data_IF_451768519979
#
_entry.id   IF_451768519979
#
_cell.length_a   1.000
_cell.length_b   1.000
_cell.length_c   1.000
_cell.angle_alpha   90.00
_cell.angle_beta   90.00
_cell.angle_gamma   90.00
#
_symmetry.space_group_name_H-M   'P 1'
#
loop_
_entity.id
_entity.type
_entity.pdbx_description
1 polymer ?
#
# COMPACT_ATOMS: atom_id res chain seq x y z
N UNK A 1 -3.49 0.80 8.33
CA UNK A 1 -2.51 0.04 7.32
C UNK A 1 -1.89 1.31 6.31
N UNK A 2 -2.49 2.29 6.01
CA UNK A 2 -2.43 2.99 4.80
C UNK A 2 -1.23 3.26 4.19
N UNK A 3 -0.45 3.38 5.31
CA UNK A 3 1.34 4.09 4.97
C UNK A 3 2.19 2.87 4.97
N UNK A 4 1.43 1.47 5.57
CA UNK A 4 2.21 0.34 5.13
C UNK A 4 2.02 -0.22 3.57
N UNK A 5 0.24 0.12 3.15
CA UNK A 5 0.37 -0.21 1.83
C UNK A 5 0.31 0.59 0.85
N UNK A 6 0.63 1.58 1.11
CA UNK A 6 1.60 2.47 0.07
C UNK A 6 3.20 2.53 0.11
N UNK A 7 3.69 1.94 1.16
CA UNK A 7 5.48 1.36 0.98
C UNK A 7 4.64 0.15 -0.07
N UNK A 8 4.41 -0.71 0.19
CA UNK A 8 4.41 -2.18 -0.37
C UNK A 8 4.05 -1.40 -1.78
N UNK A 9 2.53 -0.89 -2.20
CA UNK A 9 3.24 -0.30 -3.91
C UNK A 9 3.89 0.20 -4.24
N UNK A 10 5.09 0.08 -3.70
CA UNK A 10 6.01 0.77 -4.57
C UNK A 10 6.81 -0.73 -4.53
N UNK A 11 7.05 -1.85 -4.43
CA UNK A 11 7.24 -3.05 -4.31
C UNK A 11 7.96 -3.43 -3.36
N UNK A 12 8.34 -2.98 -1.95
CA UNK A 12 8.47 -2.65 -0.96
C UNK A 12 7.51 -4.35 -0.25
N UNK A 13 7.86 -4.41 0.64
CA UNK A 13 7.12 -5.58 1.33
C UNK A 13 7.58 -5.24 3.27
N UNK A 14 7.01 -4.47 3.81
CA UNK A 14 7.26 -3.68 5.18
C UNK A 14 6.55 -4.20 6.02
N UNK A 15 7.17 -4.62 7.69
CA UNK A 15 6.32 -4.88 9.11
C UNK A 15 5.11 -3.21 9.32
N UNK A 16 4.31 -3.31 9.90
CA UNK A 16 3.74 -2.67 10.49
C UNK A 16 4.30 -1.56 11.18
N UNK A 17 5.51 -1.76 12.17
CA UNK A 17 6.14 -0.58 12.46
C UNK A 17 6.87 -0.02 11.56
N UNK A 18 7.31 -0.07 10.39
CA UNK A 18 7.96 0.29 9.21
C UNK A 18 6.73 1.67 9.30
N UNK A 19 5.30 0.96 8.67
CA UNK A 19 4.23 1.79 8.30
C UNK A 19 3.74 3.01 9.33
N UNK A 20 3.80 2.66 10.70
CA UNK A 20 4.22 3.27 11.91
C UNK A 20 5.54 4.54 11.65
N UNK A 21 6.68 4.49 11.33
CA UNK A 21 8.08 5.14 10.95
C UNK A 21 7.61 6.29 9.97
N UNK A 22 7.38 5.44 8.61
CA UNK A 22 6.79 6.27 7.04
C UNK A 22 5.41 7.31 7.78
N UNK A 23 4.20 7.10 9.01
CA UNK A 23 3.59 7.88 9.15
C UNK A 23 4.60 9.48 9.71
N UNK A 24 4.83 8.85 10.76
CA UNK A 24 5.91 10.07 11.34
C UNK A 24 6.25 10.90 10.81
N UNK A 25 7.63 10.17 9.73
CA UNK A 25 7.63 10.74 8.52
C UNK A 25 7.07 11.66 7.73
N UNK A 26 6.23 11.39 7.33
CA UNK A 26 5.32 12.04 6.13
C UNK A 26 4.68 13.42 7.39
N UNK A 27 4.50 13.31 8.27
CA UNK A 27 4.38 13.98 9.35
C UNK A 27 5.06 15.52 9.79
N UNK A 28 6.52 14.43 10.30
CA UNK A 28 7.75 15.61 10.32
C UNK A 28 7.71 16.46 8.94
N UNK A 29 7.78 15.72 7.71
CA UNK A 29 8.39 16.50 6.42
C UNK A 29 7.04 17.42 6.26
N UNK A 30 5.60 17.14 6.81
CA UNK A 30 4.47 17.97 6.42
C UNK A 30 4.63 19.21 7.74
N UNK A 31 5.10 19.34 8.26
CA UNK A 31 5.72 20.42 9.76
C UNK A 31 6.69 21.15 9.42
N UNK A 32 7.49 20.57 8.28
CA UNK A 32 8.95 20.97 7.92
C UNK A 32 10.09 20.83 9.03
N UNK A 33 9.90 20.00 9.72
CA UNK A 33 11.13 19.22 10.97
C UNK A 33 12.25 18.84 10.81
N UNK A 34 11.77 17.54 9.39
CA UNK A 34 12.45 17.23 8.64
C UNK A 34 12.23 17.75 6.82
N UNK A 35 13.38 18.47 6.51
CA UNK A 35 13.74 18.62 5.12
C UNK A 35 13.64 18.20 4.03
N UNK A 36 13.76 18.55 2.78
CA UNK A 36 13.21 17.69 1.70
C UNK A 36 14.53 16.63 1.20
N UNK A 37 15.54 17.69 1.76
CA UNK A 37 16.79 17.01 1.20
C UNK A 37 17.67 16.21 2.41
N UNK A 38 16.96 16.25 3.40
CA UNK A 38 17.40 15.18 4.54
C UNK A 38 18.33 13.96 4.56
N UNK A 39 19.07 13.12 4.64
CA UNK A 39 19.13 11.76 4.51
C UNK A 39 18.76 11.38 5.88
N UNK A 40 17.52 10.49 5.17
CA UNK A 40 17.04 10.24 6.48
C UNK A 40 16.89 8.32 6.14
N UNK A 41 16.74 8.00 7.60
CA UNK A 41 17.43 6.38 7.34
C UNK A 41 16.14 5.42 8.26
N UNK A 42 15.01 5.09 7.99
CA UNK A 42 13.69 3.98 8.42
C UNK A 42 14.31 2.80 9.02
N UNK A 43 14.07 2.65 9.83
CA UNK A 43 14.56 1.10 10.56
C UNK A 43 13.24 0.27 10.42
N UNK A 44 13.66 -0.88 9.66
CA UNK A 44 12.92 -2.14 9.52
C UNK A 44 13.26 -3.05 10.63
N UNK A 45 12.35 -3.06 11.72
CA UNK A 45 13.18 -4.19 12.66
C UNK A 45 12.58 -5.67 12.27
N UNK A 46 11.33 -6.13 11.62
CA UNK A 46 10.73 -7.11 11.06
C UNK A 46 10.57 -7.28 9.73
N UNK A 47 11.25 -9.02 9.44
CA UNK A 47 10.45 -8.76 7.95
C UNK A 47 9.15 -8.99 7.79
N UNK A 48 8.38 -8.12 6.89
CA UNK A 48 6.67 -8.28 6.10
C UNK A 48 6.47 -10.06 6.07
N UNK A 49 7.07 -10.84 5.92
CA UNK A 49 6.77 -11.99 5.87
C UNK A 49 5.95 -12.77 7.06
N UNK A 50 6.50 -12.25 8.29
CA UNK A 50 5.93 -12.08 9.39
C UNK A 50 4.41 -11.94 9.71
N UNK A 51 3.83 -10.86 8.77
CA UNK A 51 2.99 -9.81 8.59
C UNK A 51 1.55 -10.67 7.41
N UNK A 52 1.89 -11.27 6.76
CA UNK A 52 1.03 -11.56 5.83
C UNK A 52 -0.60 -11.85 5.78
N UNK A 53 -0.72 -12.26 6.92
CA UNK A 53 -2.47 -12.21 7.68
C UNK A 53 -2.36 -11.06 7.73
N UNK A 54 -1.78 -10.03 8.31
CA UNK A 54 -2.46 -8.47 8.81
C UNK A 54 -2.78 -7.90 7.35
N UNK A 55 -1.97 -8.22 6.08
CA UNK A 55 -2.20 -7.27 4.65
C UNK A 55 -2.94 -8.29 4.00
N UNK A 56 -2.92 -9.27 4.30
CA UNK A 56 -4.46 -10.05 3.39
C UNK A 56 -5.93 -9.52 4.38
N UNK A 57 -5.77 -9.38 5.35
CA UNK A 57 -7.15 -8.75 6.03
C UNK A 57 -6.90 -7.53 5.40
N UNK A 58 -6.24 -6.61 5.60
CA UNK A 58 -6.47 -5.37 4.77
C UNK A 58 -7.02 -5.49 3.19
N UNK A 59 -6.15 -6.09 2.46
CA UNK A 59 -6.45 -5.80 1.08
C UNK A 59 -7.85 -6.53 0.80
N UNK A 60 -8.75 -7.29 1.56
CA UNK A 60 -9.83 -7.97 1.53
C UNK A 60 -10.81 -7.39 1.95
N UNK A 61 -10.37 -6.61 3.02
CA UNK A 61 -11.11 -5.33 3.68
C UNK A 61 -11.83 -5.71 4.93
N UNK A 62 -11.04 -6.71 5.36
CA UNK A 62 -11.73 -7.60 6.58
C UNK A 62 -11.26 -6.97 7.88
N UNK A 63 -10.86 -5.97 8.13
CA UNK A 63 -10.66 -5.32 9.38
C UNK A 63 -11.62 -4.25 9.42
N UNK A 64 -11.93 -4.62 10.82
CA UNK A 64 -13.17 -4.09 11.48
C UNK A 64 -13.16 -2.80 12.01
N UNK A 65 -13.60 -1.69 11.46
CA UNK A 65 -14.04 0.05 11.71
C UNK A 65 -12.09 0.43 10.84
N UNK A 66 -12.02 -0.40 9.93
CA UNK A 66 -11.08 0.49 8.85
C UNK A 66 -11.12 0.77 7.70
N UNK A 67 -10.99 2.10 7.25
CA UNK A 67 -11.63 1.97 5.28
C UNK A 67 -11.15 1.28 4.34
N UNK A 68 -9.65 0.78 4.81
CA UNK A 68 -8.57 -0.32 3.72
C UNK A 68 -8.85 0.81 2.66
N UNK A 69 -8.62 2.15 2.42
CA UNK A 69 -8.31 2.84 1.41
C UNK A 69 -7.80 2.27 0.72
N UNK A 70 -6.69 1.77 0.25
CA UNK A 70 -5.45 1.12 -0.61
C UNK A 70 -5.61 -0.70 -0.64
N UNK A 71 -6.48 -0.76 -0.18
CA UNK A 71 -7.10 -2.09 -0.53
C UNK A 71 -6.81 -2.49 -2.12
N UNK A 72 -6.41 -3.71 -2.29
CA UNK A 72 -6.19 -4.16 -4.18
C UNK A 72 -6.49 -5.66 -3.82
N UNK A 73 -8.08 -5.68 -3.56
CA UNK A 73 -8.26 -7.45 -4.04
C UNK A 73 -8.27 -7.75 -5.50
N UNK A 74 -8.04 -9.51 -5.95
CA UNK A 74 -8.18 -9.48 -6.70
C UNK A 74 -9.53 -9.43 -7.54
N UNK A 75 -9.53 -8.85 -9.06
CA UNK A 75 -10.90 -8.56 -9.73
C UNK A 75 -11.28 -9.59 -10.35
N UNK A 76 -12.79 -9.98 -9.94
CA UNK A 76 -13.49 -11.76 -10.69
C UNK A 76 -13.92 -11.04 -11.97
N UNK A 77 -13.53 -11.64 -13.09
CA UNK A 77 -14.10 -11.58 -14.75
C UNK A 77 -14.19 -12.99 -15.06
N UNK A 78 -14.95 -12.98 -16.25
CA UNK A 78 -15.65 -13.95 -16.82
C UNK A 78 -14.76 -14.64 -17.83
N UNK A 79 -14.65 -15.97 -17.62
CA UNK A 79 -13.80 -16.47 -18.91
C UNK A 79 -13.66 -16.34 -20.10
N UNK A 80 -13.92 -14.45 -20.86
CA UNK A 80 -14.02 -14.03 -22.74
C UNK A 80 -13.08 -13.25 -22.49
N UNK A 81 -12.57 -13.35 -23.73
CA UNK A 81 -11.65 -12.72 -24.36
C UNK A 81 -12.10 -10.76 -23.89
N UNK A 82 -12.97 -10.49 -24.61
CA UNK A 82 -13.76 -9.03 -24.41
C UNK A 82 -13.93 -8.51 -23.03
N UNK A 83 -14.43 -9.37 -22.10
CA UNK A 83 -14.43 -8.94 -20.90
C UNK A 83 -13.32 -8.96 -19.80
N UNK A 84 -12.01 -9.76 -20.44
CA UNK A 84 -10.87 -9.66 -19.79
C UNK A 84 -9.89 -8.25 -20.58
N UNK A 85 -9.97 -7.96 -21.46
CA UNK A 85 -9.77 -7.11 -22.48
C UNK A 85 -10.52 -5.52 -21.81
N UNK A 86 -11.22 -5.42 -21.73
CA UNK A 86 -12.30 -4.61 -20.98
C UNK A 86 -11.86 -3.86 -19.50
N UNK A 87 -11.35 -4.69 -18.62
CA UNK A 87 -10.59 -4.58 -17.46
C UNK A 87 -9.27 -4.20 -17.25
N UNK A 88 -8.56 -4.89 -18.09
CA UNK A 88 -7.29 -4.58 -18.78
C UNK A 88 -6.97 -3.09 -19.18
N UNK A 89 -8.01 -2.26 -20.30
CA UNK A 89 -8.19 -1.00 -20.83
C UNK A 89 -8.10 -0.42 -19.70
N UNK A 90 -9.03 -0.74 -19.20
CA UNK A 90 -9.66 0.44 -17.58
C UNK A 90 -8.51 0.61 -16.52
N UNK A 91 -7.78 -0.55 -16.61
CA UNK A 91 -6.88 -0.58 -15.28
C UNK A 91 -5.88 0.61 -15.95
N UNK A 92 -5.17 0.24 -17.51
CA UNK A 92 -4.15 0.97 -18.24
C UNK A 92 -4.20 2.32 -18.48
N UNK A 93 -5.42 2.52 -18.56
CA UNK A 93 -6.06 4.20 -18.64
C UNK A 93 -6.02 4.56 -17.22
N UNK A 94 -5.86 3.84 -16.26
CA UNK A 94 -6.36 4.57 -14.69
C UNK A 94 -4.81 5.18 -14.50
N UNK A 95 -3.65 4.38 -15.18
CA UNK A 95 -2.06 4.53 -15.09
C UNK A 95 -1.34 5.79 -15.93
N UNK A 96 -2.07 6.58 -16.41
CA UNK A 96 -1.61 7.20 -18.06
C UNK A 96 -2.07 8.63 -17.25
N UNK A 97 -2.09 8.81 -15.95
CA UNK A 97 -2.62 9.69 -15.08
C UNK A 97 -1.72 10.35 -14.30
#
# INVERSE_FOLDING_TARGET
>A
MDATALADSTGMFICPHTGVALTALMKLRKSGVIGANDRTVVVSTAHGLKFTQSKIDYHSKNIKEMACRLANPPVKVKAKFGSVMDVLKEYLKSNDK
#
